data_IF_542822093564
#
_entry.id   IF_542822093564
#
_cell.length_a   1.000
_cell.length_b   1.000
_cell.length_c   1.000
_cell.angle_alpha   90.00
_cell.angle_beta   90.00
_cell.angle_gamma   90.00
#
_symmetry.space_group_name_H-M   'P 1'
#
loop_
_entity.id
_entity.type
_entity.pdbx_description
1 polymer ?
#
# COMPACT_ATOMS: atom_id res chain seq x y z
N UNK A 1 -18.92 -2.64 7.24
CA UNK A 1 -18.64 -3.80 7.07
C UNK A 1 -17.18 -3.99 6.58
N UNK A 2 -16.48 -4.62 6.84
CA UNK A 2 -15.00 -5.10 6.45
C UNK A 2 -14.71 -6.35 6.33
N UNK A 3 -14.24 -7.29 5.22
CA UNK A 3 -13.59 -8.43 5.05
C UNK A 3 -12.17 -7.76 4.50
N UNK A 4 -10.89 -8.49 5.03
CA UNK A 4 -9.59 -8.70 4.50
C UNK A 4 -9.20 -10.90 4.32
N UNK A 5 -8.22 -10.40 3.66
CA UNK A 5 -7.67 -11.93 2.97
C UNK A 5 -6.08 -11.58 2.93
N UNK A 6 -5.50 -12.52 3.55
CA UNK A 6 -3.71 -12.98 3.20
C UNK A 6 -3.70 -14.25 2.67
N UNK A 7 -2.39 -14.41 1.78
CA UNK A 7 -1.67 -15.88 1.92
C UNK A 7 -0.46 -15.50 1.72
N UNK A 8 0.66 -16.36 2.07
CA UNK A 8 2.08 -16.70 2.25
C UNK A 8 2.13 -17.60 0.95
N UNK A 9 2.96 -17.55 0.12
CA UNK A 9 3.41 -18.55 -0.84
C UNK A 9 4.94 -18.66 -1.03
N UNK A 10 5.89 -19.72 -0.61
CA UNK A 10 6.81 -20.06 -0.94
C UNK A 10 7.22 -20.18 -2.49
N UNK A 11 7.99 -19.29 -3.01
CA UNK A 11 7.77 -19.06 -4.85
C UNK A 11 8.95 -18.31 -4.82
N UNK A 12 10.36 -18.88 -4.98
CA UNK A 12 11.37 -18.39 -5.22
C UNK A 12 11.88 -17.41 -4.15
N UNK A 13 11.47 -17.61 -2.73
CA UNK A 13 11.33 -16.91 -1.57
C UNK A 13 9.97 -16.62 -1.09
N UNK A 14 10.03 -15.45 -0.06
CA UNK A 14 8.53 -15.38 -0.13
C UNK A 14 7.52 -14.59 -0.96
N UNK A 15 6.52 -14.82 -1.30
CA UNK A 15 5.70 -14.16 -1.60
C UNK A 15 4.30 -13.99 -1.23
N UNK A 16 4.07 -12.67 -0.46
CA UNK A 16 2.86 -12.23 0.24
C UNK A 16 1.91 -12.01 -0.63
N UNK A 17 0.15 -11.82 -0.35
CA UNK A 17 -0.62 -11.42 -1.26
C UNK A 17 -1.57 -11.21 -0.09
N UNK A 18 -2.38 -10.26 -0.31
CA UNK A 18 -2.96 -9.13 1.27
C UNK A 18 -4.19 -8.66 -0.08
N UNK A 19 -5.38 -8.67 0.44
CA UNK A 19 -6.18 -7.86 0.02
C UNK A 19 -7.51 -8.04 1.19
N UNK A 20 -8.13 -6.19 0.58
CA UNK A 20 -9.47 -6.36 1.30
C UNK A 20 -10.30 -4.82 0.95
N UNK A 21 -11.69 -5.69 1.47
CA UNK A 21 -12.78 -4.61 1.02
C UNK A 21 -13.60 -3.97 2.40
N UNK A 22 -14.20 -3.10 2.12
CA UNK A 22 -15.02 -1.88 3.60
C UNK A 22 -16.15 -1.29 2.54
N UNK A 23 -17.20 -1.70 3.20
CA UNK A 23 -18.33 -0.71 3.04
C UNK A 23 -18.70 -0.06 4.04
N UNK A 24 -19.16 1.61 4.24
CA UNK A 24 -19.53 2.61 4.63
C UNK A 24 -21.22 2.54 4.82
N UNK A 25 -21.92 2.10 5.83
CA UNK A 25 -23.51 2.27 5.91
C UNK A 25 -23.84 3.24 6.58
N UNK A 26 -22.61 4.33 6.82
CA UNK A 26 -22.71 5.78 6.76
C UNK A 26 -23.43 6.77 5.60
N UNK A 27 -24.32 7.00 5.58
CA UNK A 27 -24.93 7.69 4.25
C UNK A 27 -25.00 9.10 4.64
N UNK A 28 -24.58 9.88 5.04
CA UNK A 28 -24.96 11.29 5.81
C UNK A 28 -24.31 12.32 4.41
N UNK A 29 -22.91 11.67 4.35
CA UNK A 29 -22.37 12.18 3.12
C UNK A 29 -22.74 11.69 1.77
N UNK A 30 -23.46 10.99 1.56
CA UNK A 30 -24.06 10.57 -0.05
C UNK A 30 -22.96 9.71 -0.95
N UNK A 31 -21.94 8.87 0.16
CA UNK A 31 -20.98 7.86 -0.44
C UNK A 31 -20.88 6.86 0.15
N UNK A 32 -21.78 5.87 -0.61
CA UNK A 32 -21.89 4.27 -0.32
C UNK A 32 -21.14 3.03 -0.96
N UNK A 33 -19.95 3.64 -1.10
CA UNK A 33 -19.16 2.96 -2.00
C UNK A 33 -18.42 2.08 -1.30
N UNK A 34 -18.78 0.57 -1.73
CA UNK A 34 -17.43 -0.33 -1.88
C UNK A 34 -15.92 0.53 -2.10
N UNK A 35 -14.80 0.24 -1.18
CA UNK A 35 -13.51 0.33 -1.13
C UNK A 35 -12.69 -0.95 -1.26
N UNK A 36 -11.91 -1.11 -1.74
CA UNK A 36 -11.16 -2.25 -1.70
C UNK A 36 -9.50 -2.17 -2.24
N UNK A 37 -8.81 -2.71 -1.70
CA UNK A 37 -7.36 -3.10 -1.92
C UNK A 37 -6.79 -4.31 -1.95
N UNK A 38 -6.05 -4.16 -3.06
CA UNK A 38 -4.95 -5.49 -3.30
C UNK A 38 -3.11 -5.19 -2.98
N UNK A 39 -2.66 -5.69 -2.24
CA UNK A 39 -1.02 -5.42 -1.95
C UNK A 39 -0.92 -6.70 -2.13
N UNK A 40 1.20 -6.43 -2.29
CA UNK A 40 1.78 -7.58 -2.31
C UNK A 40 3.14 -7.42 -2.25
N UNK A 41 3.47 -8.18 -1.40
CA UNK A 41 5.05 -8.40 -0.98
C UNK A 41 6.13 -9.47 -1.13
N UNK A 42 7.26 -9.48 -2.21
CA UNK A 42 8.25 -10.40 -2.51
C UNK A 42 9.49 -10.24 -1.68
N UNK A 43 9.77 -11.25 -1.44
CA UNK A 43 11.54 -11.10 -0.50
C UNK A 43 11.80 -11.48 -2.12
N UNK A 44 12.91 -10.71 -2.77
CA UNK A 44 14.27 -11.28 -3.12
C UNK A 44 15.13 -12.07 -2.69
N UNK A 45 15.24 -11.55 -1.50
CA UNK A 45 16.73 -12.56 -1.25
C UNK A 45 16.03 -12.07 0.65
N UNK A 46 17.59 -12.57 1.50
CA UNK A 46 17.34 -12.76 3.23
C UNK A 46 17.32 -11.44 3.57
N UNK A 47 17.60 -10.05 2.58
CA UNK A 47 17.70 -9.38 3.08
C UNK A 47 16.94 -8.02 2.64
N UNK A 48 16.42 -8.28 1.44
CA UNK A 48 15.77 -6.95 0.63
C UNK A 48 14.08 -7.73 0.27
N UNK A 49 13.54 -6.87 0.09
CA UNK A 49 11.96 -7.22 0.13
C UNK A 49 11.43 -6.07 -0.93
N UNK A 50 10.17 -6.37 -2.15
CA UNK A 50 9.86 -5.45 -2.50
C UNK A 50 8.38 -5.49 -2.58
N UNK A 51 7.46 -4.36 -2.45
CA UNK A 51 5.98 -4.09 -1.71
C UNK A 51 5.52 -3.39 -2.56
N UNK A 52 4.35 -4.17 -3.39
CA UNK A 52 3.30 -2.96 -4.15
C UNK A 52 1.94 -3.07 -3.64
N UNK A 53 1.11 -2.21 -3.33
CA UNK A 53 -0.37 -1.96 -3.14
C UNK A 53 -0.61 -0.64 -3.76
N UNK A 54 -2.22 -1.85 -4.42
CA UNK A 54 -3.30 -0.99 -4.96
C UNK A 54 -4.81 -0.54 -4.49
N UNK A 55 -4.78 0.82 -4.00
CA UNK A 55 -6.18 0.55 -3.68
C UNK A 55 -7.44 1.62 -4.44
N UNK A 56 -7.87 1.05 -4.57
CA UNK A 56 -9.27 1.07 -5.48
C UNK A 56 -9.56 2.57 -5.47
N UNK A 57 -9.92 2.92 -4.30
CA UNK A 57 -10.54 4.25 -3.72
C UNK A 57 -11.76 4.85 -4.45
N UNK A 58 -12.87 3.84 -5.00
CA UNK A 58 -13.67 4.31 -5.48
C UNK A 58 -15.03 5.42 -4.81
N UNK A 59 -15.05 5.17 -3.50
CA UNK A 59 -15.32 6.23 -2.78
C UNK A 59 -14.41 7.20 -2.76
N UNK A 60 -13.71 7.85 -3.31
CA UNK A 60 -13.12 9.08 -3.19
C UNK A 60 -13.37 9.87 -4.72
N UNK A 61 -14.45 10.15 -4.72
CA UNK A 61 -14.68 10.66 -6.64
C UNK A 61 -15.48 11.93 -6.41
N UNK A 62 -16.30 12.23 -5.25
CA UNK A 62 -17.16 13.41 -5.29
C UNK A 62 -17.06 14.79 -5.81
N UNK A 63 -15.67 15.17 -6.72
CA UNK A 63 -15.21 16.19 -7.72
C UNK A 63 -15.62 17.42 -7.08
N UNK A 64 -14.72 17.67 -5.38
CA UNK A 64 -13.86 18.36 -4.63
C UNK A 64 -12.76 18.51 -4.87
N UNK A 65 -11.96 19.58 -4.27
CA UNK A 65 -10.88 19.69 -4.61
C UNK A 65 -9.94 18.94 -3.42
N UNK A 66 -9.37 18.57 -3.71
CA UNK A 66 -8.28 17.19 -3.22
C UNK A 66 -8.94 15.58 -2.86
N UNK A 67 -9.95 15.47 -3.94
CA UNK A 67 -10.08 13.86 -4.20
C UNK A 67 -9.48 13.17 -5.23
N UNK A 68 -9.14 11.69 -5.31
CA UNK A 68 -8.63 11.26 -6.28
C UNK A 68 -9.57 11.38 -7.78
N UNK A 69 -8.81 11.28 -8.47
CA UNK A 69 -9.10 11.31 -10.31
C UNK A 69 -9.77 10.02 -10.55
N UNK A 70 -10.59 9.14 -9.90
CA UNK A 70 -10.84 7.98 -9.88
C UNK A 70 -10.12 6.90 -10.57
N UNK A 71 -8.50 7.16 -10.36
CA UNK A 71 -7.29 6.38 -11.11
C UNK A 71 -7.05 5.33 -9.74
N UNK A 72 -7.43 5.20 -8.58
CA UNK A 72 -7.15 4.84 -7.49
C UNK A 72 -5.98 4.91 -7.18
N UNK A 73 -5.34 4.90 -5.64
CA UNK A 73 -3.90 5.10 -5.25
C UNK A 73 -2.33 3.74 -5.89
N UNK A 74 -1.96 3.71 -6.27
CA UNK A 74 -0.82 3.08 -6.11
C UNK A 74 0.65 3.42 -5.26
N UNK A 75 1.16 2.31 -4.37
CA UNK A 75 2.28 2.34 -3.25
C UNK A 75 3.87 1.23 -4.15
N UNK A 76 4.27 1.65 -3.91
CA UNK A 76 5.69 1.12 -4.32
C UNK A 76 6.85 0.99 -2.96
N UNK A 77 7.49 -0.08 -2.23
CA UNK A 77 8.13 0.06 -1.52
C UNK A 77 9.25 -0.67 -1.82
N UNK A 78 10.35 -0.31 -1.26
CA UNK A 78 11.66 -1.51 -0.59
C UNK A 78 11.63 -1.61 0.30
N UNK A 79 12.79 -2.84 1.61
CA UNK A 79 13.20 -2.74 2.56
C UNK A 79 14.29 -3.89 2.71
N UNK A 80 15.29 -2.79 3.05
CA UNK A 80 16.38 -3.65 2.95
C UNK A 80 16.79 -4.09 4.64
N UNK A 81 17.41 -5.04 5.20
CA UNK A 81 18.39 -4.75 5.88
C UNK A 81 19.14 -5.04 6.10
N UNK A 82 20.19 -3.65 6.51
CA UNK A 82 21.44 -3.71 6.69
C UNK A 82 22.49 -4.27 7.13
N UNK A 83 22.13 -5.32 8.26
CA UNK A 83 22.67 -6.65 8.86
C UNK A 83 22.36 -6.02 10.61
N UNK A 84 22.35 -7.24 10.89
CA UNK A 84 22.05 -7.42 12.38
C UNK A 84 20.15 -6.60 12.57
N UNK A 85 20.33 -5.60 13.55
CA UNK A 85 18.89 -4.78 14.03
C UNK A 85 18.49 -3.94 13.60
N UNK A 86 18.92 -3.53 12.27
CA UNK A 86 18.70 -2.60 11.80
C UNK A 86 18.32 -2.48 9.77
N UNK A 87 17.27 -1.46 10.06
CA UNK A 87 16.56 -1.70 8.19
C UNK A 87 15.94 -0.89 7.69
N UNK A 88 16.38 -0.11 6.77
CA UNK A 88 15.71 0.91 6.34
C UNK A 88 14.39 0.38 5.11
N UNK A 89 13.19 1.40 5.21
CA UNK A 89 12.42 1.31 4.37
C UNK A 89 12.43 2.46 3.53
N UNK A 90 11.93 2.29 1.72
CA UNK A 90 12.06 3.53 1.49
C UNK A 90 10.63 2.90 0.26
N UNK A 91 10.03 4.11 0.67
CA UNK A 91 8.30 4.33 0.25
C UNK A 91 7.97 5.28 -1.13
N UNK A 92 7.39 4.45 -2.10
CA UNK A 92 6.69 5.83 -3.31
C UNK A 92 5.44 5.86 -2.74
N UNK A 93 5.06 6.70 -2.83
CA UNK A 93 3.19 6.61 -2.24
C UNK A 93 2.88 7.44 -3.48
N UNK A 94 1.87 7.16 -4.33
CA UNK A 94 0.60 7.52 -5.12
C UNK A 94 1.19 8.08 -6.15
N UNK A 95 1.66 6.54 -7.09
CA UNK A 95 2.59 7.20 -8.36
C UNK A 95 2.15 7.28 -9.19
N UNK A 96 0.79 7.21 -9.22
CA UNK A 96 -0.30 7.19 -10.38
C UNK A 96 -0.79 8.66 -10.65
N UNK A 97 -0.43 9.51 -9.72
CA UNK A 97 -0.37 10.81 -9.96
C UNK A 97 -1.84 11.67 -9.28
N UNK A 98 -3.18 10.94 -9.11
CA UNK A 98 -4.44 10.93 -8.84
C UNK A 98 -4.69 12.49 -8.03
N UNK A 99 -3.72 13.39 -7.45
CA UNK A 99 -4.10 14.44 -6.53
C UNK A 99 -3.97 15.49 -7.67
N UNK A 100 -5.09 16.85 -7.54
CA UNK A 100 -5.07 17.55 -8.23
C UNK A 100 -4.17 18.50 -7.48
N UNK A 101 -2.82 19.34 -8.22
CA UNK A 101 -2.13 20.13 -7.37
C UNK A 101 -0.95 19.30 -7.54
N UNK A 102 -0.72 18.36 -7.29
CA UNK A 102 0.34 17.81 -6.80
C UNK A 102 1.12 16.52 -7.84
N UNK A 103 2.10 17.18 -8.72
CA UNK A 103 2.28 16.20 -9.68
C UNK A 103 3.72 15.47 -9.70
N UNK A 104 3.74 15.06 -8.33
CA UNK A 104 4.74 14.35 -7.72
C UNK A 104 4.67 13.10 -6.86
N UNK A 105 5.08 11.94 -6.91
CA UNK A 105 5.04 10.61 -5.37
C UNK A 105 5.27 11.23 -4.26
N UNK A 106 4.47 10.97 -3.29
CA UNK A 106 5.24 11.20 -1.89
C UNK A 106 6.64 10.09 -1.93
N UNK A 107 7.50 10.86 -1.09
CA UNK A 107 8.72 9.71 -0.98
C UNK A 107 8.96 9.64 0.73
N UNK A 108 8.68 8.49 1.10
CA UNK A 108 9.24 8.34 2.51
C UNK A 108 10.50 7.67 2.83
N UNK A 109 11.41 7.91 3.88
CA UNK A 109 12.23 6.88 4.14
C UNK A 109 12.04 6.91 5.59
N UNK A 110 12.10 5.25 5.97
CA UNK A 110 12.06 5.01 6.96
C UNK A 110 13.40 4.32 7.85
N UNK A 111 13.76 4.12 8.86
CA UNK A 111 14.89 3.68 9.78
C UNK A 111 13.61 2.59 11.19
N UNK A 112 14.56 1.52 10.73
CA UNK A 112 13.78 0.77 11.38
C UNK A 112 14.77 -0.05 12.35
N UNK A 113 14.55 0.19 13.92
CA UNK A 113 15.27 -1.40 14.72
C UNK A 113 14.42 -1.92 15.40
N UNK A 114 14.96 -3.45 15.30
CA UNK A 114 14.27 -4.74 16.15
C UNK A 114 15.23 -5.41 16.84
N UNK A 115 15.00 -6.70 17.69
CA UNK A 115 15.63 -7.87 17.92
C UNK A 115 15.93 -8.68 16.74
N UNK A 116 14.94 -8.95 15.71
CA UNK A 116 15.08 -9.51 14.60
C UNK A 116 14.24 -8.98 13.63
N UNK A 117 14.45 -8.95 12.40
CA UNK A 117 14.03 -8.07 11.46
C UNK A 117 13.79 -8.94 10.57
N UNK A 118 12.55 -9.22 9.85
CA UNK A 118 12.04 -9.96 9.07
C UNK A 118 11.00 -9.09 8.03
N UNK A 119 11.42 -9.26 6.60
CA UNK A 119 10.77 -8.54 5.75
C UNK A 119 10.33 -9.43 4.61
#
# INVERSE_FOLDING_TARGET
FYAAVSRKLNIAGTLEILGGMNYSVENKDKDSRLSAFLGAQKSINDHLSILAEYDFARNDNLGLLGYGADKGYMNVGVRVVLGGNVGLAFDLRNILDNRIGSAAPTRELKIMYAERLDF
#
